data_IF_645378113172
#
_entry.id   IF_645378113172
#
_cell.length_a   1.000
_cell.length_b   1.000
_cell.length_c   1.000
_cell.angle_alpha   90.00
_cell.angle_beta   90.00
_cell.angle_gamma   90.00
#
_symmetry.space_group_name_H-M   'P 1'
#
loop_
_entity.id
_entity.type
_entity.pdbx_description
1 polymer ?
#
# COMPACT_ATOMS: atom_id res chain seq x y z
N UNK A 1 1.37 51.66 -17.92
CA UNK A 1 2.29 51.16 -17.51
C UNK A 1 1.72 50.74 -16.60
N UNK A 2 1.59 49.99 -16.27
CA UNK A 2 0.80 49.37 -14.74
C UNK A 2 1.91 47.78 -14.33
N UNK A 3 2.30 48.65 -13.28
CA UNK A 3 3.46 47.48 -12.13
C UNK A 3 2.80 46.50 -12.14
N UNK A 4 3.45 45.25 -12.63
CA UNK A 4 3.40 44.25 -11.93
C UNK A 4 3.93 44.12 -10.66
N UNK A 5 2.85 43.35 -9.48
CA UNK A 5 3.57 42.68 -8.47
C UNK A 5 3.99 41.84 -8.73
N UNK A 6 5.51 41.14 -8.75
CA UNK A 6 6.37 40.47 -8.96
C UNK A 6 5.84 39.36 -7.43
N UNK A 7 4.90 38.57 -8.16
CA UNK A 7 4.46 37.43 -6.45
C UNK A 7 5.77 36.56 -6.20
N UNK A 8 6.63 36.98 -5.51
CA UNK A 8 7.57 36.01 -4.62
C UNK A 8 7.35 34.88 -4.71
N UNK A 9 7.90 33.90 -5.73
CA UNK A 9 7.82 32.51 -5.65
C UNK A 9 7.39 32.08 -4.03
N UNK A 10 6.34 31.25 -3.93
CA UNK A 10 6.40 30.65 -2.29
C UNK A 10 7.42 29.68 -1.79
N UNK A 11 8.71 30.20 -0.98
CA UNK A 11 9.75 29.44 -0.68
C UNK A 11 10.76 30.15 -0.92
N UNK A 12 10.89 31.33 -1.46
CA UNK A 12 12.40 32.56 -1.40
C UNK A 12 12.53 33.05 0.15
N UNK A 13 13.76 32.62 0.91
CA UNK A 13 14.03 33.27 1.76
C UNK A 13 14.12 34.64 1.63
N UNK A 14 14.04 35.56 2.07
CA UNK A 14 13.95 37.02 1.98
C UNK A 14 15.45 37.74 2.31
N UNK A 15 16.18 38.63 1.94
CA UNK A 15 17.49 38.88 2.12
C UNK A 15 17.42 39.58 3.50
N UNK A 16 18.55 39.32 4.34
CA UNK A 16 18.73 39.77 5.59
C UNK A 16 18.47 41.50 5.10
N UNK A 17 17.58 41.71 6.56
CA UNK A 17 17.59 43.69 7.02
C UNK A 17 19.29 44.28 6.03
N UNK A 18 19.29 45.01 5.57
CA UNK A 18 21.04 45.76 5.38
C UNK A 18 21.17 46.29 7.03
N UNK A 19 20.09 47.42 7.42
CA UNK A 19 20.56 48.25 8.79
C UNK A 19 20.93 46.99 9.92
N UNK A 20 20.83 46.29 9.85
CA UNK A 20 21.11 44.89 11.05
C UNK A 20 22.51 43.91 10.29
N UNK A 21 22.59 44.06 9.06
CA UNK A 21 23.67 43.00 8.52
C UNK A 21 24.86 43.21 9.06
N UNK A 22 25.68 44.92 9.61
CA UNK A 22 26.77 44.80 10.47
C UNK A 22 27.06 43.90 11.97
N UNK A 23 25.73 44.24 12.08
CA UNK A 23 25.82 43.55 13.39
C UNK A 23 25.61 42.02 14.03
N UNK A 24 25.47 41.56 12.94
CA UNK A 24 25.16 40.15 12.90
C UNK A 24 26.24 38.94 13.08
N UNK A 25 27.63 39.88 12.99
CA UNK A 25 29.21 39.11 13.28
C UNK A 25 29.94 39.51 14.02
N UNK A 26 29.24 40.95 15.15
CA UNK A 26 29.72 41.33 15.83
C UNK A 26 29.26 41.58 17.31
N UNK A 27 29.67 41.65 18.29
CA UNK A 27 28.74 42.06 19.42
C UNK A 27 28.64 43.36 19.61
N UNK A 28 28.55 44.53 18.79
CA UNK A 28 28.52 45.79 19.14
C UNK A 28 27.58 45.87 19.58
N UNK A 29 27.00 47.14 20.55
CA UNK A 29 25.89 47.65 20.82
C UNK A 29 25.01 48.15 20.30
N UNK A 30 23.72 47.39 20.02
CA UNK A 30 22.77 48.07 19.24
C UNK A 30 21.82 49.08 19.88
N UNK A 31 21.21 50.02 18.88
CA UNK A 31 20.85 51.16 19.50
C UNK A 31 18.98 50.65 19.52
N UNK A 32 18.45 51.09 20.66
CA UNK A 32 17.25 50.88 21.01
C UNK A 32 16.17 50.66 19.42
N UNK A 33 16.33 51.41 18.35
CA UNK A 33 15.30 51.39 17.21
C UNK A 33 15.89 50.21 16.31
N UNK A 34 17.22 49.31 15.96
CA UNK A 34 18.04 48.27 15.45
C UNK A 34 17.23 46.92 16.31
N UNK A 35 17.21 47.40 17.82
CA UNK A 35 16.83 46.06 18.82
C UNK A 35 15.25 45.93 18.69
N UNK A 36 14.36 47.25 17.75
CA UNK A 36 13.48 47.27 17.74
C UNK A 36 12.86 46.13 16.04
N UNK A 37 13.82 47.00 15.70
CA UNK A 37 13.75 46.32 14.26
C UNK A 37 14.16 44.97 13.74
N UNK A 38 14.84 44.77 15.11
CA UNK A 38 15.11 43.15 14.68
C UNK A 38 14.17 42.52 15.70
N UNK A 39 13.65 43.00 16.46
CA UNK A 39 12.13 41.86 17.38
C UNK A 39 11.38 41.65 16.65
N UNK A 40 10.75 43.00 15.83
CA UNK A 40 9.50 42.69 14.35
C UNK A 40 10.11 41.85 13.48
N UNK A 41 11.31 42.36 12.76
CA UNK A 41 11.33 41.02 11.85
C UNK A 41 11.82 39.61 12.85
N UNK A 42 12.23 39.20 13.04
CA UNK A 42 11.75 37.92 14.48
C UNK A 42 10.48 37.37 13.98
N UNK A 43 9.60 38.64 14.58
CA UNK A 43 8.40 37.81 14.71
C UNK A 43 7.55 37.37 13.33
N UNK A 44 8.02 38.40 12.50
CA UNK A 44 7.10 38.46 11.05
C UNK A 44 7.91 36.81 10.81
N UNK A 45 9.43 36.15 10.88
CA UNK A 45 9.98 34.92 10.46
C UNK A 45 9.50 34.16 11.55
N UNK A 46 8.74 34.64 12.51
CA UNK A 46 8.21 33.27 13.65
C UNK A 46 7.03 32.85 13.18
N UNK A 47 5.90 33.96 12.40
CA UNK A 47 4.52 33.73 11.77
C UNK A 47 4.74 32.96 10.54
N UNK A 48 6.15 33.32 9.60
CA UNK A 48 5.47 32.66 8.29
C UNK A 48 6.71 31.19 8.86
N UNK A 49 7.25 30.99 9.66
CA UNK A 49 7.80 29.07 9.59
C UNK A 49 6.35 29.06 10.54
N UNK A 50 5.94 29.12 11.29
CA UNK A 50 4.41 28.97 11.91
C UNK A 50 3.45 28.49 10.53
N UNK A 51 2.84 29.16 9.88
CA UNK A 51 2.19 29.01 8.88
C UNK A 51 2.79 28.16 7.52
N UNK A 52 4.17 28.00 7.14
CA UNK A 52 4.56 27.15 6.84
C UNK A 52 4.50 25.68 7.38
N UNK A 53 4.60 25.19 8.59
CA UNK A 53 4.49 24.27 9.22
C UNK A 53 3.31 23.78 9.34
N UNK A 54 2.50 24.91 9.56
CA UNK A 54 0.68 24.59 9.61
C UNK A 54 0.47 23.70 8.14
N UNK A 55 0.97 24.50 7.02
CA UNK A 55 0.80 23.87 5.50
C UNK A 55 1.19 22.45 5.32
N UNK A 56 2.58 22.61 6.05
CA UNK A 56 3.56 20.80 5.80
C UNK A 56 2.48 20.10 6.44
N UNK A 57 1.99 20.25 7.53
CA UNK A 57 1.06 19.25 8.36
C UNK A 57 -0.42 19.10 7.36
N UNK A 58 -0.85 20.05 6.99
CA UNK A 58 -2.25 19.59 6.22
C UNK A 58 -1.91 18.85 5.30
N UNK A 59 -0.79 19.54 4.22
CA UNK A 59 -0.58 18.38 2.80
C UNK A 59 0.08 16.80 3.33
N UNK A 60 0.97 16.45 4.70
CA UNK A 60 1.06 15.16 4.91
C UNK A 60 0.05 14.88 5.23
N UNK A 61 -1.35 15.16 5.74
CA UNK A 61 -2.55 14.78 5.88
C UNK A 61 -3.17 14.03 4.80
N UNK A 62 -3.36 15.16 4.13
CA UNK A 62 -3.74 15.07 2.91
C UNK A 62 -3.29 13.67 1.46
N UNK A 63 -1.82 13.54 1.89
CA UNK A 63 -1.35 12.55 1.36
C UNK A 63 -1.30 11.04 2.20
N UNK A 64 -1.72 11.21 3.59
CA UNK A 64 -1.98 9.98 4.43
C UNK A 64 -3.13 9.57 3.60
N UNK A 65 -4.20 10.30 3.57
CA UNK A 65 -5.92 10.65 3.00
C UNK A 65 -5.87 9.40 1.74
N UNK A 66 -4.88 10.17 0.88
CA UNK A 66 -5.14 9.86 -0.35
C UNK A 66 -4.34 8.15 -0.87
N UNK A 67 -3.14 8.16 0.40
CA UNK A 67 -2.63 6.19 0.44
C UNK A 67 -3.51 5.11 0.72
N UNK A 68 -4.49 5.91 2.14
CA UNK A 68 -5.26 5.13 2.49
C UNK A 68 -6.60 4.65 1.29
N UNK A 69 -6.72 5.56 0.96
CA UNK A 69 -7.92 5.65 -0.10
C UNK A 69 -7.13 4.46 -1.76
N UNK A 70 -5.72 4.38 -2.00
CA UNK A 70 -5.00 4.06 -2.81
C UNK A 70 -5.26 2.26 -2.33
N UNK A 71 -4.79 2.01 -0.70
CA UNK A 71 -4.72 1.09 -0.30
C UNK A 71 -6.03 0.00 -0.45
N UNK A 72 -7.23 1.21 0.04
CA UNK A 72 -8.37 0.52 -0.16
C UNK A 72 -8.79 0.02 -1.52
N UNK A 73 -8.74 1.09 -2.38
CA UNK A 73 -8.93 0.55 -4.08
C UNK A 73 -8.04 -0.50 -4.24
N UNK A 74 -6.96 -0.84 -3.93
CA UNK A 74 -6.27 -1.82 -4.55
C UNK A 74 -6.54 -3.20 -3.29
N UNK A 75 -7.48 -3.22 -2.42
CA UNK A 75 -8.31 -4.09 -1.93
C UNK A 75 -9.62 -4.68 -2.36
N UNK A 76 -9.80 -3.91 -2.54
CA UNK A 76 -11.71 -3.78 -3.77
C UNK A 76 -11.05 -4.36 -5.01
N UNK A 77 -10.50 -4.22 -5.74
CA UNK A 77 -9.65 -4.67 -7.01
C UNK A 77 -9.39 -5.86 -6.51
N UNK A 78 -8.23 -6.69 -5.42
CA UNK A 78 -8.36 -8.06 -5.32
C UNK A 78 -9.46 -9.09 -5.25
N UNK A 79 -10.35 -8.51 -4.41
CA UNK A 79 -11.54 -8.77 -3.95
C UNK A 79 -12.43 -9.07 -5.68
N UNK A 80 -12.51 -8.33 -6.59
CA UNK A 80 -13.34 -7.91 -7.60
C UNK A 80 -12.63 -9.11 -8.83
N UNK A 81 -11.37 -9.52 -8.40
CA UNK A 81 -10.37 -10.18 -10.11
C UNK A 81 -10.90 -11.24 -9.03
N UNK A 82 -10.96 -12.17 -7.64
CA UNK A 82 -11.08 -13.39 -7.35
C UNK A 82 -12.38 -13.56 -7.43
N UNK A 83 -13.34 -12.76 -7.84
CA UNK A 83 -14.84 -13.08 -8.23
C UNK A 83 -14.80 -13.16 -9.81
N UNK A 84 -14.04 -12.19 -10.39
CA UNK A 84 -13.97 -12.80 -11.85
C UNK A 84 -12.96 -13.69 -12.15
N UNK A 85 -11.96 -14.45 -11.35
CA UNK A 85 -11.42 -15.63 -11.64
C UNK A 85 -12.19 -16.63 -12.44
N UNK A 86 -11.12 -16.69 -13.75
CA UNK A 86 -11.83 -18.17 -14.58
C UNK A 86 -12.39 -19.19 -13.99
N UNK A 87 -11.78 -19.71 -13.19
CA UNK A 87 -11.97 -20.92 -12.15
C UNK A 87 -13.26 -20.63 -11.72
N UNK A 88 -13.99 -20.20 -11.59
CA UNK A 88 -15.16 -19.84 -11.07
C UNK A 88 -16.20 -19.62 -12.24
N UNK A 89 -15.69 -19.60 -13.13
CA UNK A 89 -16.79 -19.64 -14.53
C UNK A 89 -16.40 -21.34 -15.25
N UNK A 90 -15.61 -21.76 -15.14
CA UNK A 90 -15.26 -23.07 -15.36
C UNK A 90 -16.26 -24.63 -15.00
N UNK A 91 -17.11 -24.83 -15.52
CA UNK A 91 -18.06 -26.38 -15.62
C UNK A 91 -16.95 -27.23 -14.01
N UNK A 92 -17.93 -27.76 -13.40
CA UNK A 92 -17.14 -28.76 -12.81
C UNK A 92 -16.17 -29.43 -13.37
N UNK A 93 -16.80 -30.17 -14.05
CA UNK A 93 -16.59 -30.88 -15.80
C UNK A 93 -14.93 -30.91 -15.92
N UNK A 94 -15.12 -29.76 -16.30
CA UNK A 94 -13.34 -29.02 -16.76
C UNK A 94 -12.59 -28.73 -15.65
N UNK A 95 -13.26 -28.27 -14.75
CA UNK A 95 -12.41 -28.70 -13.34
C UNK A 95 -11.47 -29.91 -12.69
N UNK A 96 -12.49 -30.91 -12.93
CA UNK A 96 -12.04 -31.93 -12.61
C UNK A 96 -11.07 -32.27 -13.69
N UNK A 97 -11.43 -32.45 -14.87
CA UNK A 97 -9.96 -32.94 -16.03
C UNK A 97 -9.09 -31.76 -15.55
N UNK A 98 -8.96 -30.91 -14.69
CA UNK A 98 -7.76 -29.74 -14.92
C UNK A 98 -7.04 -31.00 -13.80
N UNK A 99 -7.90 -31.11 -12.55
CA UNK A 99 -7.44 -31.66 -11.38
C UNK A 99 -6.86 -33.15 -11.98
N UNK A 100 -7.28 -33.92 -12.48
CA UNK A 100 -7.02 -35.50 -13.29
C UNK A 100 -5.62 -34.76 -13.73
N UNK A 101 -5.51 -33.70 -14.70
CA UNK A 101 -3.93 -33.55 -15.39
C UNK A 101 -2.84 -33.19 -14.60
N UNK A 102 -3.66 -33.06 -13.55
CA UNK A 102 -2.28 -32.79 -12.24
C UNK A 102 -1.66 -33.53 -11.82
N UNK A 103 -2.28 -34.52 -11.28
CA UNK A 103 -1.92 -36.27 -10.70
C UNK A 103 -1.70 -37.21 -11.94
N UNK A 104 -0.35 -37.97 -11.33
CA UNK A 104 0.68 -38.79 -12.27
C UNK A 104 -0.97 -39.61 -12.96
N UNK A 105 -1.00 -39.85 -14.55
CA UNK A 105 -1.40 -41.09 -14.94
C UNK A 105 -1.61 -42.23 -14.24
N UNK A 106 -2.72 -42.61 -13.82
CA UNK A 106 -2.71 -44.01 -12.60
C UNK A 106 -2.77 -44.38 -11.38
N UNK A 107 -2.85 -42.72 -10.96
CA UNK A 107 -2.63 -42.46 -9.54
C UNK A 107 -3.46 -43.48 -8.73
N UNK A 108 -2.37 -44.05 -8.31
CA UNK A 108 -3.11 -45.48 -7.23
C UNK A 108 -2.93 -44.65 -5.47
N UNK A 109 -3.68 -44.17 -5.53
CA UNK A 109 -3.66 -43.20 -4.47
C UNK A 109 -2.50 -43.64 -3.17
N UNK A 110 -1.60 -43.52 -3.77
CA UNK A 110 -0.13 -43.80 -2.74
C UNK A 110 0.02 -43.14 -1.71
N UNK A 111 1.35 -42.95 -0.50
CA UNK A 111 0.87 -41.92 0.31
C UNK A 111 1.18 -40.74 -0.37
N UNK A 112 2.24 -40.13 -1.38
CA UNK A 112 2.36 -38.95 -2.24
C UNK A 112 1.02 -38.88 -2.67
N UNK A 113 0.54 -39.56 -3.91
CA UNK A 113 -0.76 -39.13 -4.24
C UNK A 113 -1.68 -38.55 -3.48
N UNK A 114 -2.18 -39.20 -2.36
CA UNK A 114 -2.75 -39.12 -1.18
C UNK A 114 -2.23 -37.64 -0.84
N UNK A 115 -1.32 -36.59 -0.54
CA UNK A 115 -0.55 -35.42 0.42
C UNK A 115 -0.97 -34.73 -0.74
N UNK A 116 -0.52 -35.12 -2.47
CA UNK A 116 -0.86 -33.62 -3.87
C UNK A 116 -2.37 -33.64 -3.54
N UNK A 117 -3.16 -34.62 -3.66
CA UNK A 117 -4.66 -34.51 -3.38
C UNK A 117 -5.37 -34.03 -2.37
N UNK A 118 -4.78 -33.80 -0.68
CA UNK A 118 -5.08 -33.05 0.53
C UNK A 118 -4.40 -31.60 -0.33
N UNK A 119 -3.53 -31.42 -1.21
CA UNK A 119 -3.12 -29.91 -1.17
C UNK A 119 -4.06 -29.21 -2.32
N UNK A 120 -4.61 -30.56 -3.21
CA UNK A 120 -5.53 -29.89 -4.20
C UNK A 120 -6.94 -29.35 -3.85
N UNK A 121 -7.66 -30.64 -2.44
CA UNK A 121 -8.74 -29.95 -1.95
C UNK A 121 -8.51 -29.06 -0.70
N UNK A 122 -7.19 -28.32 -0.44
CA UNK A 122 -6.82 -27.24 0.44
C UNK A 122 -7.21 -26.02 -0.69
N UNK A 123 -7.06 -25.81 -1.83
CA UNK A 123 -7.10 -24.47 -2.45
C UNK A 123 -8.44 -23.98 -2.16
N UNK A 124 -9.37 -24.63 -3.05
CA UNK A 124 -11.38 -23.97 -2.28
C UNK A 124 -11.85 -24.88 -2.36
N UNK A 125 -13.32 -24.53 -1.61
CA UNK A 125 -14.08 -25.15 -1.14
C UNK A 125 -14.71 -25.99 -2.47
N UNK A 126 -14.96 -25.52 -3.64
CA UNK A 126 -15.45 -26.08 -5.06
C UNK A 126 -14.83 -27.18 -5.56
N UNK A 127 -13.20 -27.03 -5.88
CA UNK A 127 -12.12 -27.65 -5.76
C UNK A 127 -12.25 -29.12 -4.88
N UNK A 128 -12.51 -29.09 -3.58
CA UNK A 128 -12.82 -30.13 -2.84
C UNK A 128 -13.99 -30.93 -3.10
N UNK A 129 -14.87 -29.76 -3.36
CA UNK A 129 -15.85 -30.29 -3.65
C UNK A 129 -16.06 -31.96 -4.64
N UNK A 130 -15.56 -30.89 -6.13
CA UNK A 130 -15.69 -31.80 -6.81
C UNK A 130 -14.75 -33.30 -6.49
N UNK A 131 -13.85 -33.47 -5.71
CA UNK A 131 -12.35 -33.83 -5.58
C UNK A 131 -13.54 -35.39 -4.67
N UNK A 132 -14.33 -35.12 -4.18
CA UNK A 132 -15.03 -35.32 -2.94
C UNK A 132 -16.29 -36.71 -3.72
N UNK A 133 -16.58 -35.70 -4.46
CA UNK A 133 -17.80 -36.07 -5.11
C UNK A 133 -17.44 -36.98 -6.72
N UNK A 134 -16.28 -37.05 -7.12
CA UNK A 134 -15.85 -37.91 -8.24
C UNK A 134 -14.96 -38.83 -7.88
N UNK A 135 -16.29 -40.19 -8.11
CA UNK A 135 -15.46 -41.56 -8.00
C UNK A 135 -13.50 -41.69 -8.46
N UNK A 136 -13.59 -40.78 -9.87
CA UNK A 136 -12.45 -41.36 -10.40
C UNK A 136 -10.94 -40.80 -9.20
N UNK A 137 -10.84 -40.13 -8.18
CA UNK A 137 -10.18 -40.15 -7.45
C UNK A 137 -9.83 -41.34 -6.51
N UNK A 138 -10.55 -42.19 -6.70
CA UNK A 138 -10.80 -42.96 -5.28
C UNK A 138 -10.95 -44.36 -5.98
N UNK A 139 -11.13 -44.61 -7.15
CA UNK A 139 -10.55 -45.66 -7.99
C UNK A 139 -9.43 -46.54 -7.18
N UNK A 140 -8.44 -46.17 -6.72
CA UNK A 140 -6.84 -46.86 -6.24
C UNK A 140 -7.02 -46.91 -5.15
N UNK A 141 -8.23 -46.82 -3.90
CA UNK A 141 -8.00 -46.16 -2.88
C UNK A 141 -8.08 -48.00 -2.43
N UNK A 142 -6.87 -48.17 -1.72
CA UNK A 142 -6.68 -49.55 -0.65
C UNK A 142 -6.41 -49.60 0.42
N UNK A 143 -8.05 -50.07 0.79
CA UNK A 143 -7.97 -49.92 2.75
C UNK A 143 -7.10 -51.48 2.94
N UNK A 144 -6.01 -51.32 3.78
CA UNK A 144 -4.66 -52.64 4.45
C UNK A 144 -6.05 -52.57 5.58
N UNK A 145 -7.00 -53.50 5.71
CA UNK A 145 -7.29 -54.36 6.76
C UNK A 145 -6.46 -54.82 7.40
N UNK A 146 -6.04 -54.69 8.88
CA UNK A 146 -5.02 -55.43 9.68
C UNK A 146 -5.83 -56.13 9.73
N UNK A 147 -5.29 -57.70 9.59
CA UNK A 147 -5.70 -59.13 10.19
C UNK A 147 -5.40 -58.51 11.88
N UNK A 148 -6.47 -58.98 11.99
CA UNK A 148 -6.45 -58.59 13.36
C UNK A 148 -6.19 -60.69 13.91
#
# INVERSE_FOLDING_TARGET
MSSQLESTPPGSVQPLDPALAPYLSCNQPLTNHLQRLAKERIAMEQHRIRAAMDEVERLRKKIRQMEGLIDGAAQNEERYAFITSPIRLLPSELVLEVLKAVLPAGCVLGREDRIELMHLRSVCRHWRGIILSSSSFWRGLVIEAESV
#
